data_IF_003437870729
#
_entry.id   IF_003437870729
#
_cell.length_a   1.000
_cell.length_b   1.000
_cell.length_c   1.000
_cell.angle_alpha   90.00
_cell.angle_beta   90.00
_cell.angle_gamma   90.00
#
_symmetry.space_group_name_H-M   'P 1'
#
loop_
_entity.id
_entity.type
_entity.pdbx_description
1 polymer ?
#
# COMPACT_ATOMS: atom_id res chain seq x y z
N UNK A 1 -15.24 -23.24 -8.91
CA UNK A 1 -14.03 -23.96 -9.62
C UNK A 1 -13.26 -22.96 -10.77
N UNK A 2 -12.36 -21.38 -9.61
CA UNK A 2 -12.19 -20.96 -10.66
C UNK A 2 -10.41 -21.43 -11.22
N UNK A 3 -10.76 -21.57 -12.21
CA UNK A 3 -9.61 -22.13 -13.39
C UNK A 3 -7.89 -21.31 -12.57
N UNK A 4 -7.01 -21.49 -12.05
CA UNK A 4 -5.73 -20.86 -11.56
C UNK A 4 -4.73 -19.94 -13.07
N UNK A 5 -5.10 -20.62 -14.02
CA UNK A 5 -4.61 -20.41 -15.78
C UNK A 5 -5.17 -19.20 -15.72
N UNK A 6 -6.24 -18.63 -15.35
CA UNK A 6 -6.80 -17.34 -16.29
C UNK A 6 -7.38 -16.04 -14.97
N UNK A 7 -6.65 -15.98 -13.89
CA UNK A 7 -6.62 -15.25 -12.77
C UNK A 7 -6.56 -13.95 -13.75
N UNK A 8 -7.48 -12.77 -13.54
CA UNK A 8 -7.50 -11.54 -14.28
C UNK A 8 -6.99 -10.55 -13.27
N UNK A 9 -6.04 -9.76 -13.17
CA UNK A 9 -5.15 -9.06 -12.33
C UNK A 9 -6.09 -8.30 -11.59
N UNK A 10 -7.38 -7.85 -12.14
CA UNK A 10 -8.53 -6.90 -11.79
C UNK A 10 -9.29 -7.33 -10.45
N UNK A 11 -8.93 -8.99 -10.57
CA UNK A 11 -9.33 -9.78 -9.28
C UNK A 11 -8.32 -9.74 -8.13
N UNK A 12 -7.80 -9.04 -8.15
CA UNK A 12 -6.74 -9.32 -7.33
C UNK A 12 -6.42 -7.68 -6.64
N UNK A 13 -7.18 -6.64 -6.99
CA UNK A 13 -6.72 -5.48 -6.72
C UNK A 13 -7.44 -4.94 -5.88
N UNK A 14 -8.66 -5.65 -5.11
CA UNK A 14 -8.96 -5.39 -3.61
C UNK A 14 -8.23 -5.97 -2.47
N UNK A 15 -7.42 -7.01 -2.68
CA UNK A 15 -6.62 -7.52 -2.17
C UNK A 15 -5.56 -6.64 -1.60
N UNK A 16 -4.85 -6.26 -3.31
CA UNK A 16 -3.79 -5.53 -3.32
C UNK A 16 -3.83 -4.16 -2.29
N UNK A 17 -5.22 -3.44 -2.48
CA UNK A 17 -5.66 -2.65 -1.84
C UNK A 17 -5.45 -2.39 -0.10
N UNK A 18 -5.80 -3.66 0.70
CA UNK A 18 -5.77 -4.37 1.89
C UNK A 18 -4.12 -4.56 2.28
N UNK A 19 -3.36 -4.60 1.12
CA UNK A 19 -2.17 -5.30 1.38
C UNK A 19 -2.16 -6.90 1.84
N UNK A 20 -3.11 -7.58 1.39
CA UNK A 20 -3.39 -8.85 1.69
C UNK A 20 -2.66 -10.15 0.46
N UNK A 21 -2.07 -9.41 -0.70
CA UNK A 21 -1.11 -10.27 -1.07
C UNK A 21 0.39 -10.71 -1.13
N UNK A 22 0.44 -12.04 -1.73
CA UNK A 22 1.74 -12.89 -1.50
C UNK A 22 2.38 -11.94 -2.02
N UNK A 23 4.02 -12.05 -1.74
CA UNK A 23 4.75 -10.57 -2.35
C UNK A 23 5.29 -10.91 -3.91
N UNK A 24 5.40 -12.19 -4.60
CA UNK A 24 4.59 -12.70 -5.65
C UNK A 24 3.39 -11.71 -6.62
N UNK A 25 2.49 -12.23 -6.07
CA UNK A 25 1.28 -11.15 -6.41
C UNK A 25 1.44 -9.69 -6.61
N UNK A 26 1.43 -9.29 -5.65
CA UNK A 26 1.95 -8.01 -5.17
C UNK A 26 3.04 -7.67 -6.63
N UNK A 27 4.05 -8.33 -6.62
CA UNK A 27 4.88 -7.89 -8.00
C UNK A 27 4.33 -8.14 -9.46
N UNK A 28 3.30 -8.88 -9.70
CA UNK A 28 2.49 -9.00 -10.80
C UNK A 28 1.49 -7.94 -11.32
N UNK A 29 0.98 -7.41 -9.98
CA UNK A 29 0.20 -6.54 -10.01
C UNK A 29 0.89 -5.03 -10.05
N UNK A 30 1.77 -4.72 -9.61
CA UNK A 30 2.54 -3.42 -10.04
C UNK A 30 3.04 -3.48 -11.38
N UNK A 31 4.25 -4.69 -12.06
CA UNK A 31 4.08 -4.83 -13.20
C UNK A 31 2.65 -4.75 -14.43
N UNK A 32 1.43 -5.04 -13.98
CA UNK A 32 0.28 -4.72 -14.87
C UNK A 32 0.30 -3.15 -14.64
N UNK A 33 -0.23 -2.58 -13.48
CA UNK A 33 -0.25 -1.04 -13.45
C UNK A 33 0.85 -0.38 -13.67
N UNK A 34 1.89 -0.69 -14.31
CA UNK A 34 2.34 0.67 -15.13
C UNK A 34 1.99 0.79 -16.26
N UNK A 35 1.58 -0.47 -17.31
CA UNK A 35 0.97 -0.40 -18.36
C UNK A 35 -0.54 -0.35 -18.69
N UNK A 36 -1.74 -0.33 -17.62
CA UNK A 36 -2.98 -0.57 -17.89
C UNK A 36 -3.31 0.86 -17.37
N UNK A 37 -4.47 1.54 -17.71
CA UNK A 37 -4.81 2.50 -17.12
C UNK A 37 -6.43 2.53 -16.45
N UNK A 38 -7.15 1.39 -16.75
CA UNK A 38 -8.22 1.09 -16.41
C UNK A 38 -8.11 0.31 -14.92
N UNK A 39 -6.68 -0.34 -14.80
CA UNK A 39 -6.39 -1.38 -13.34
C UNK A 39 -6.41 -0.25 -12.71
N UNK A 40 -5.30 0.77 -13.01
CA UNK A 40 -4.63 1.87 -12.04
C UNK A 40 -6.23 2.49 -11.65
N UNK A 41 -6.91 3.05 -12.31
CA UNK A 41 -8.42 2.91 -11.83
C UNK A 41 -9.08 3.00 -10.78
N UNK A 42 -8.86 1.28 -11.06
CA UNK A 42 -9.92 0.50 -10.48
C UNK A 42 -8.83 0.22 -8.99
N UNK A 43 -7.51 -0.03 -9.13
CA UNK A 43 -6.71 0.17 -8.01
C UNK A 43 -6.90 1.57 -7.14
N UNK A 44 -7.23 2.49 -7.41
CA UNK A 44 -7.36 3.73 -6.68
C UNK A 44 -8.69 3.79 -6.19
N UNK A 45 -10.02 2.96 -6.69
CA UNK A 45 -10.98 2.95 -6.13
C UNK A 45 -11.49 1.99 -5.29
N UNK A 46 -10.74 0.64 -5.57
CA UNK A 46 -10.23 0.19 -3.94
C UNK A 46 -9.58 0.39 -2.93
N UNK A 47 -8.22 1.10 -3.10
CA UNK A 47 -7.67 2.06 -1.93
C UNK A 47 -8.32 2.71 -1.55
N UNK A 48 -9.59 3.69 -1.61
CA UNK A 48 -10.49 4.17 -1.47
C UNK A 48 -11.18 4.00 -0.30
N UNK A 49 -11.85 2.48 -0.76
CA UNK A 49 -12.52 2.14 -0.26
C UNK A 49 -11.84 1.62 1.00
N UNK A 50 -11.03 0.49 1.15
CA UNK A 50 -9.95 0.26 1.90
C UNK A 50 -9.53 1.32 3.24
N UNK A 51 -9.19 2.45 3.12
CA UNK A 51 -9.13 3.28 3.80
C UNK A 51 -10.51 3.93 4.74
N UNK A 52 -11.78 3.34 4.52
CA UNK A 52 -13.05 3.79 5.21
C UNK A 52 -12.36 2.78 6.17
N UNK A 53 -12.28 1.61 6.07
CA UNK A 53 -12.04 0.30 6.53
C UNK A 53 -11.10 0.67 8.02
N UNK A 54 -9.94 1.45 7.85
CA UNK A 54 -9.37 2.19 9.10
C UNK A 54 -9.93 2.76 9.66
N UNK A 55 -10.89 3.87 9.45
CA UNK A 55 -11.27 4.25 10.03
C UNK A 55 -12.74 3.61 11.44
N UNK A 56 -12.64 2.49 11.22
CA UNK A 56 -13.70 1.54 11.57
C UNK A 56 -12.38 0.63 13.11
N UNK A 57 -11.64 0.61 12.55
CA UNK A 57 -10.79 -0.01 14.03
C UNK A 57 -10.79 0.99 15.03
N UNK A 58 -10.46 0.79 15.98
CA UNK A 58 -10.50 0.96 17.23
C UNK A 58 -8.96 1.97 17.35
N UNK A 59 -8.99 2.85 17.64
CA UNK A 59 -7.67 4.05 18.17
C UNK A 59 -6.68 3.01 19.25
N UNK A 60 -5.56 2.96 19.04
CA UNK A 60 -4.86 2.17 19.86
C UNK A 60 -3.93 3.48 20.13
N UNK A 61 -3.74 3.65 21.81
CA UNK A 61 -2.62 5.10 22.13
C UNK A 61 -1.54 4.16 22.64
N UNK A 62 -1.00 5.11 21.05
CA UNK A 62 0.93 4.90 21.19
C UNK A 62 1.79 5.07 22.14
N UNK A 63 2.59 4.61 22.35
CA UNK A 63 4.01 4.91 22.81
C UNK A 63 4.60 6.39 23.35
N UNK A 64 4.53 7.26 24.51
CA UNK A 64 3.86 8.51 24.34
C UNK A 64 5.87 8.92 23.99
N UNK A 65 6.64 7.96 23.73
CA UNK A 65 7.89 8.59 23.11
C UNK A 65 7.96 8.32 21.41
N UNK A 66 6.98 7.31 20.79
CA UNK A 66 6.62 7.39 19.55
C UNK A 66 7.09 8.78 18.45
N UNK A 67 6.19 9.33 19.02
CA UNK A 67 6.33 10.58 18.47
C UNK A 67 7.72 11.35 18.07
N UNK A 68 8.39 11.13 19.02
CA UNK A 68 9.75 11.51 19.01
C UNK A 68 10.88 11.28 18.20
N UNK A 69 10.26 9.64 18.51
CA UNK A 69 11.40 8.88 17.46
C UNK A 69 11.14 8.90 16.59
N UNK A 70 10.07 8.38 15.79
CA UNK A 70 9.67 8.83 14.09
C UNK A 70 9.95 10.40 14.09
N UNK A 71 9.77 11.73 14.52
CA UNK A 71 10.35 12.81 14.04
C UNK A 71 11.90 13.03 14.34
N UNK A 72 12.80 12.72 14.75
CA UNK A 72 14.12 12.14 14.82
C UNK A 72 14.52 11.85 13.86
N UNK A 73 14.01 10.48 13.17
CA UNK A 73 14.00 9.76 12.08
C UNK A 73 14.20 10.67 11.13
N UNK A 74 13.01 11.25 10.77
CA UNK A 74 12.83 12.30 9.52
C UNK A 74 13.85 13.14 9.74
N UNK A 75 13.70 13.77 10.51
CA UNK A 75 15.12 15.02 10.49
C UNK A 75 16.64 14.59 10.09
N UNK A 76 16.80 12.85 10.45
CA UNK A 76 18.17 12.44 10.40
C UNK A 76 18.00 11.94 8.74
N UNK A 77 17.22 12.00 8.30
CA UNK A 77 17.33 10.83 6.74
C UNK A 77 17.37 12.39 6.11
N UNK A 78 16.43 13.83 6.28
CA UNK A 78 16.37 15.15 5.38
C UNK A 78 17.87 15.57 5.74
N UNK A 79 18.56 15.82 6.83
CA UNK A 79 20.17 15.86 6.98
C UNK A 79 20.98 15.09 6.36
N UNK A 80 20.96 13.63 6.04
CA UNK A 80 21.39 12.78 5.37
C UNK A 80 21.64 13.48 3.92
N UNK A 81 20.38 13.60 3.05
CA UNK A 81 19.78 13.99 1.79
C UNK A 81 20.39 15.88 1.23
N UNK A 82 20.62 16.64 2.35
CA UNK A 82 21.64 17.38 2.59
C UNK A 82 22.95 17.40 2.48
N UNK A 83 23.64 16.73 3.14
CA UNK A 83 24.71 16.37 3.56
C UNK A 83 25.59 15.75 2.22
N UNK A 84 24.29 15.19 1.53
CA UNK A 84 25.03 14.29 0.09
C UNK A 84 24.91 15.22 -1.43
N UNK A 85 24.66 16.30 -1.40
CA UNK A 85 24.21 17.58 -1.97
C UNK A 85 25.70 18.44 -1.92
#
# INVERSE_FOLDING_TARGET
MVNPENRHIDDLLDAYALGALEPYEVAEVEAHLEGCASCRQSAARARATAQHLLLAAPAVQPPAALRAKVLARVHAVAAQEQART
#
